data_IF_675006752213
#
_entry.id   IF_675006752213
#
_cell.length_a   1.000
_cell.length_b   1.000
_cell.length_c   1.000
_cell.angle_alpha   90.00
_cell.angle_beta   90.00
_cell.angle_gamma   90.00
#
_symmetry.space_group_name_H-M   'P 1'
#
loop_
_entity.id
_entity.type
_entity.pdbx_description
1 polymer ?
#
# COMPACT_ATOMS: atom_id res chain seq x y z
N UNK A 1 1.36 -2.78 13.49
CA UNK A 1 0.87 -4.17 13.09
C UNK A 1 1.97 -4.44 12.47
N UNK A 2 3.07 -5.60 12.55
CA UNK A 2 4.12 -5.66 11.30
C UNK A 2 3.31 -5.94 10.06
N UNK A 3 3.83 -5.67 9.10
CA UNK A 3 2.89 -5.96 7.31
C UNK A 3 3.24 -6.99 7.47
N UNK A 4 4.34 -8.40 7.76
CA UNK A 4 4.66 -9.46 7.97
C UNK A 4 3.19 -10.36 8.68
N UNK A 5 3.35 -9.91 9.82
CA UNK A 5 2.29 -10.64 10.50
C UNK A 5 0.48 -10.71 10.25
N UNK A 6 0.45 -9.15 9.66
CA UNK A 6 -0.47 -9.04 8.82
C UNK A 6 -1.23 -9.99 7.57
N UNK A 7 -0.25 -10.35 6.77
CA UNK A 7 -0.17 -11.17 5.46
C UNK A 7 0.00 -12.64 6.48
N UNK A 8 0.86 -13.29 7.48
CA UNK A 8 0.42 -14.43 8.16
C UNK A 8 -0.98 -14.54 8.37
N UNK A 9 -1.57 -13.16 8.94
CA UNK A 9 -2.83 -13.73 9.68
C UNK A 9 -3.83 -14.20 8.25
N UNK A 10 -4.23 -12.86 7.93
CA UNK A 10 -5.21 -13.52 6.56
C UNK A 10 -5.02 -14.44 5.31
N UNK A 11 -3.65 -15.07 5.78
CA UNK A 11 -3.34 -16.32 4.59
C UNK A 11 -3.67 -17.70 5.28
N UNK A 12 -3.58 -17.40 7.11
CA UNK A 12 -3.65 -18.67 7.69
C UNK A 12 -5.42 -19.04 7.89
N UNK A 13 -5.79 -18.39 7.65
CA UNK A 13 -7.79 -18.11 7.98
C UNK A 13 -8.09 -19.06 7.07
N UNK A 14 -9.14 -19.37 6.96
CA UNK A 14 -10.07 -20.63 6.11
C UNK A 14 -10.30 -20.07 5.33
N UNK A 15 -11.26 -18.94 4.84
CA UNK A 15 -11.51 -18.03 3.86
C UNK A 15 -10.43 -17.69 2.52
N UNK A 16 -9.46 -17.49 3.44
CA UNK A 16 -8.05 -17.47 2.19
C UNK A 16 -7.63 -18.61 1.64
N UNK A 17 -7.61 -19.58 2.39
CA UNK A 17 -7.24 -21.12 2.16
C UNK A 17 -8.44 -21.27 0.78
N UNK A 18 -9.62 -21.29 1.21
CA UNK A 18 -9.98 -21.83 0.36
C UNK A 18 -10.57 -21.07 -0.70
N UNK A 19 -10.08 -19.72 -1.01
CA UNK A 19 -10.17 -18.54 -1.99
C UNK A 19 -8.81 -19.56 -2.60
N UNK A 20 -7.75 -19.02 -1.99
CA UNK A 20 -6.81 -19.95 -2.87
C UNK A 20 -6.37 -21.10 -3.53
N UNK A 21 -7.54 -21.91 -2.85
CA UNK A 21 -7.20 -23.29 -3.90
C UNK A 21 -8.07 -22.81 -5.39
N UNK A 22 -9.11 -22.22 -4.91
CA UNK A 22 -10.21 -21.78 -6.60
C UNK A 22 -9.30 -20.88 -7.57
N UNK A 23 -7.73 -20.01 -7.08
CA UNK A 23 -7.03 -19.11 -7.61
C UNK A 23 -5.86 -19.35 -7.32
N UNK A 24 -5.31 -20.32 -7.68
CA UNK A 24 -3.84 -20.59 -7.54
C UNK A 24 -2.89 -20.04 -8.21
N UNK A 25 -2.99 -19.21 -9.23
CA UNK A 25 -2.04 -17.93 -9.56
C UNK A 25 -2.09 -16.64 -9.35
N UNK A 26 -2.76 -16.33 -8.19
CA UNK A 26 -3.27 -15.32 -7.74
C UNK A 26 -1.82 -15.25 -6.46
N UNK A 27 -0.92 -13.77 -7.18
CA UNK A 27 0.04 -13.74 -6.04
C UNK A 27 0.11 -12.32 -5.41
N UNK A 28 0.91 -11.98 -4.28
CA UNK A 28 0.21 -11.02 -3.04
C UNK A 28 1.14 -9.63 -4.37
N UNK A 29 0.84 -8.79 -4.34
CA UNK A 29 0.88 -7.63 -4.98
C UNK A 29 1.49 -5.92 -4.53
N UNK A 30 0.47 -5.68 -3.43
CA UNK A 30 0.40 -4.97 -2.46
C UNK A 30 -0.58 -4.98 -1.51
N UNK A 31 -0.59 -3.77 -0.71
CA UNK A 31 -1.28 -3.87 0.60
C UNK A 31 -1.60 -2.31 0.67
N UNK A 32 -2.68 -1.75 0.67
CA UNK A 32 -3.15 -0.28 1.32
C UNK A 32 -3.71 -0.12 2.41
N UNK A 33 -3.40 0.69 2.96
CA UNK A 33 -4.39 1.30 4.31
C UNK A 33 -4.64 2.38 4.08
N UNK A 34 -5.99 3.01 4.38
CA UNK A 34 -6.74 3.68 4.94
C UNK A 34 -6.94 3.66 6.46
N UNK A 35 -6.85 5.17 6.78
CA UNK A 35 -7.43 5.43 8.39
C UNK A 35 -8.92 5.60 7.88
N UNK A 36 -10.04 5.25 8.48
CA UNK A 36 -11.37 5.82 7.86
C UNK A 36 -11.59 6.93 9.13
N UNK A 37 -13.01 6.96 8.91
CA UNK A 37 -13.19 8.67 10.03
C UNK A 37 -13.46 7.72 11.49
N UNK A 38 -13.85 6.83 11.82
CA UNK A 38 -14.12 5.81 13.14
C UNK A 38 -12.28 5.86 13.76
N UNK A 39 -11.26 6.45 12.71
CA UNK A 39 -9.97 5.66 13.16
C UNK A 39 -9.41 4.01 13.17
N UNK A 40 -10.48 3.58 12.34
CA UNK A 40 -10.04 2.14 12.24
C UNK A 40 -9.24 1.65 11.15
N UNK A 41 -8.36 0.74 11.06
CA UNK A 41 -7.25 0.54 10.26
C UNK A 41 -8.05 -0.59 9.34
N UNK A 42 -8.10 -0.12 7.99
CA UNK A 42 -9.02 -1.11 6.77
C UNK A 42 -7.53 -1.25 6.20
N UNK A 43 -7.73 -2.53 6.24
CA UNK A 43 -6.51 -3.02 5.04
C UNK A 43 -6.81 -3.60 4.10
N UNK A 44 -6.50 -2.98 2.57
CA UNK A 44 -6.84 -3.39 0.90
C UNK A 44 -5.42 -4.45 1.01
N UNK A 45 -5.43 -5.43 0.54
CA UNK A 45 -4.45 -6.34 0.14
C UNK A 45 -4.86 -6.86 -1.61
N UNK A 46 -4.55 -6.46 -2.13
CA UNK A 46 -4.35 -6.65 -3.53
C UNK A 46 -3.39 -8.13 -4.00
N UNK A 47 -4.16 -9.54 -4.63
CA UNK A 47 -3.67 -10.44 -5.14
C UNK A 47 -4.16 -10.05 -6.40
N UNK A 48 -2.67 -10.34 -7.68
CA UNK A 48 -2.57 -10.71 -8.93
C UNK A 48 -2.35 -11.85 -9.54
N UNK A 49 -3.06 -12.00 -10.39
CA UNK A 49 -3.18 -13.00 -11.98
C UNK A 49 -2.57 -12.89 -12.90
N UNK A 50 -1.27 -12.81 -13.41
CA UNK A 50 -1.04 -12.63 -14.64
C UNK A 50 -1.66 -13.02 -15.82
N UNK A 51 -2.06 -14.25 -15.52
CA UNK A 51 -2.62 -15.00 -17.05
C UNK A 51 -4.01 -14.13 -17.09
N UNK A 52 -4.68 -14.46 -16.13
CA UNK A 52 -6.00 -13.48 -16.32
C UNK A 52 -5.99 -12.07 -16.72
N UNK A 53 -4.73 -11.08 -15.99
CA UNK A 53 -4.71 -9.90 -16.14
C UNK A 53 -5.97 -9.32 -15.12
N UNK A 54 -6.19 -9.65 -13.91
CA UNK A 54 -7.37 -9.57 -13.24
C UNK A 54 -6.37 -9.28 -11.90
N UNK A 55 -7.20 -8.54 -10.65
CA UNK A 55 -6.96 -7.85 -9.53
C UNK A 55 -7.94 -8.27 -8.44
N UNK A 56 -8.08 -9.09 -7.90
CA UNK A 56 -8.83 -9.76 -6.35
C UNK A 56 -8.34 -8.54 -5.17
N UNK A 57 -9.33 -7.81 -4.46
CA UNK A 57 -8.68 -7.37 -3.27
C UNK A 57 -9.33 -7.86 -2.17
N UNK A 58 -8.80 -8.46 -1.06
CA UNK A 58 -9.10 -8.78 0.02
C UNK A 58 -8.96 -7.65 1.33
N UNK A 59 -10.32 -7.45 2.12
CA UNK A 59 -10.49 -6.06 2.68
C UNK A 59 -10.29 -6.98 4.36
N UNK A 60 -9.52 -6.50 4.64
CA UNK A 60 -9.32 -6.85 6.21
C UNK A 60 -9.61 -5.77 7.02
N UNK A 61 -10.82 -5.96 8.04
CA UNK A 61 -11.25 -4.67 9.10
C UNK A 61 -11.68 -5.81 10.68
N UNK A 62 -10.56 -5.32 11.62
CA UNK A 62 -10.95 -6.04 12.97
C UNK A 62 -10.14 -7.73 12.48
N UNK A 63 -11.04 -8.27 13.09
CA UNK A 63 -10.90 -10.12 12.37
C UNK A 63 -11.23 -10.88 10.88
N UNK A 64 -12.39 -9.70 10.65
CA UNK A 64 -13.29 -9.90 9.50
C UNK A 64 -12.18 -10.09 8.05
N UNK A 65 -12.08 -10.79 7.54
CA UNK A 65 -11.60 -10.73 5.78
C UNK A 65 -13.17 -10.95 4.46
N UNK A 66 -12.79 -9.79 3.99
CA UNK A 66 -14.38 -9.88 2.77
C UNK A 66 -13.37 -9.74 1.56
N UNK A 67 -13.71 -10.25 0.41
CA UNK A 67 -13.43 -10.21 -0.91
C UNK A 67 -14.09 -9.32 -1.89
N UNK A 68 -13.28 -8.57 -2.54
CA UNK A 68 -13.76 -7.45 -2.88
C UNK A 68 -13.85 -8.12 -4.87
N UNK A 69 -14.67 -8.32 -5.41
CA UNK A 69 -14.96 -8.97 -7.07
C UNK A 69 -13.85 -8.69 -7.45
N UNK A 70 -13.32 -9.06 -8.42
CA UNK A 70 -12.13 -9.16 -8.88
C UNK A 70 -12.06 -8.18 -10.06
N UNK A 71 -11.20 -7.20 -10.09
CA UNK A 71 -11.42 -5.75 -10.78
C UNK A 71 -10.03 -6.17 -12.17
N UNK A 72 -10.23 -5.70 -13.97
CA UNK A 72 -9.45 -5.51 -14.55
C UNK A 72 -8.54 -4.52 -14.27
N UNK A 73 -7.22 -4.81 -14.02
CA UNK A 73 -5.85 -3.56 -13.54
C UNK A 73 -5.92 -2.66 -15.23
N UNK A 74 -6.30 -1.47 -15.05
CA UNK A 74 -5.71 -0.69 -16.37
C UNK A 74 -4.33 -0.81 -17.15
N UNK A 75 -3.81 -0.78 -18.10
CA UNK A 75 -2.44 -1.58 -18.24
C UNK A 75 -1.56 -0.50 -17.48
N UNK A 76 -0.85 -1.11 -16.39
CA UNK A 76 0.74 -0.88 -16.15
C UNK A 76 1.09 -0.68 -16.99
N UNK A 77 2.21 0.42 -17.04
CA UNK A 77 3.47 0.83 -17.72
C UNK A 77 4.73 0.01 -17.40
N UNK A 78 4.39 -0.44 -16.40
CA UNK A 78 5.49 -1.61 -15.89
C UNK A 78 4.79 -2.86 -15.89
N UNK A 79 6.15 -3.91 -15.81
CA UNK A 79 5.42 -5.11 -15.19
C UNK A 79 5.06 -5.66 -13.27
N UNK A 80 3.74 -5.79 -13.20
CA UNK A 80 3.42 -5.90 -11.56
C UNK A 80 4.29 -7.39 -11.43
N UNK A 81 5.28 -6.97 -10.13
CA UNK A 81 5.63 -7.46 -9.55
C UNK A 81 5.18 -8.56 -8.19
N UNK A 82 5.41 -9.84 -8.14
CA UNK A 82 5.08 -9.91 -6.54
C UNK A 82 5.76 -9.17 -5.68
N UNK A 83 5.15 -8.99 -4.30
CA UNK A 83 5.16 -8.71 -2.93
C UNK A 83 5.60 -9.08 -1.87
N UNK A 84 7.25 -9.74 -1.61
CA UNK A 84 7.92 -10.61 -0.63
C UNK A 84 7.11 -9.85 1.11
N UNK A 85 6.38 -10.60 1.72
CA UNK A 85 6.27 -10.11 3.02
C UNK A 85 8.15 -10.19 4.13
N UNK A 86 8.81 -10.97 3.43
CA UNK A 86 10.25 -11.52 4.02
C UNK A 86 11.34 -10.07 3.83
N UNK A 87 11.36 -9.40 2.95
CA UNK A 87 12.22 -8.69 2.06
C UNK A 87 11.59 -6.84 2.71
N UNK A 88 10.40 -6.85 3.78
CA UNK A 88 9.80 -5.81 4.66
C UNK A 88 10.71 -5.92 5.99
N UNK A 89 11.47 -4.68 6.14
CA UNK A 89 11.73 -4.73 7.42
C UNK A 89 11.91 -3.61 8.40
N UNK A 90 11.10 -2.72 7.68
CA UNK A 90 10.96 -1.47 8.27
C UNK A 90 9.34 -1.46 8.24
N UNK A 91 8.92 -1.09 9.87
CA UNK A 91 7.29 -1.21 9.90
C UNK A 91 6.79 -0.10 9.28
N UNK A 92 4.95 -0.47 9.11
CA UNK A 92 4.63 1.20 8.39
C UNK A 92 4.73 2.19 9.40
N UNK A 93 4.51 2.28 10.54
CA UNK A 93 4.33 3.27 11.37
C UNK A 93 5.80 4.11 11.32
N UNK A 94 6.43 3.18 11.62
CA UNK A 94 8.16 3.79 11.07
C UNK A 94 8.25 4.15 9.32
N UNK A 95 7.94 3.70 8.57
CA UNK A 95 7.74 4.52 7.55
C UNK A 95 6.96 6.11 7.51
N UNK A 96 5.52 6.06 7.79
CA UNK A 96 4.94 7.05 8.22
C UNK A 96 5.63 8.30 9.08
N UNK A 97 6.42 7.41 10.64
CA UNK A 97 7.49 8.30 10.59
C UNK A 97 8.55 9.05 10.09
N UNK A 98 8.62 8.44 8.84
CA UNK A 98 9.96 9.00 8.13
C UNK A 98 9.53 10.15 7.39
N UNK A 99 8.67 9.59 6.86
CA UNK A 99 7.85 10.66 5.76
C UNK A 99 7.60 11.74 6.34
N UNK A 100 6.87 11.78 7.53
CA UNK A 100 6.27 13.24 7.96
C UNK A 100 7.37 13.87 8.51
N UNK A 101 8.99 13.86 8.80
CA UNK A 101 9.63 14.00 9.02
C UNK A 101 10.52 14.96 7.59
N UNK A 102 10.58 13.71 6.40
CA UNK A 102 10.45 14.51 5.71
C UNK A 102 9.98 15.55 5.39
N UNK A 103 8.64 15.92 5.55
CA UNK A 103 7.99 16.44 5.12
C UNK A 103 7.88 17.88 5.62
N UNK A 104 7.86 17.82 7.33
CA UNK A 104 8.41 19.07 8.16
C UNK A 104 9.86 19.61 7.46
N UNK A 105 10.94 18.69 7.18
CA UNK A 105 12.37 19.44 6.42
C UNK A 105 11.70 20.32 5.30
N UNK A 106 11.40 19.67 4.09
CA UNK A 106 11.17 19.66 2.85
C UNK A 106 9.81 21.00 2.48
N UNK A 107 8.43 20.39 3.25
CA UNK A 107 7.19 20.82 3.00
C UNK A 107 6.39 21.80 4.40
N UNK A 108 7.83 22.47 5.26
CA UNK A 108 7.05 23.01 6.38
C UNK A 108 5.82 23.97 6.43
N UNK A 109 5.47 24.34 5.10
CA UNK A 109 4.11 25.30 5.01
C UNK A 109 3.28 24.27 4.50
N UNK A 110 2.95 23.21 4.40
CA UNK A 110 1.99 22.55 3.87
C UNK A 110 1.28 21.79 4.92
N UNK A 111 0.08 22.09 5.22
CA UNK A 111 -0.77 21.31 6.51
C UNK A 111 -1.64 20.00 5.81
N UNK A 112 -1.05 19.11 6.46
CA UNK A 112 -1.55 17.89 5.82
C UNK A 112 -3.24 17.65 6.77
N UNK A 113 -3.87 17.24 5.86
CA UNK A 113 -5.31 16.72 5.56
C UNK A 113 -5.67 15.22 6.28
N UNK A 114 -5.15 14.70 5.14
CA UNK A 114 -5.35 13.01 5.36
C UNK A 114 -4.24 12.81 4.27
N UNK A 115 -3.64 11.06 4.50
CA UNK A 115 -2.88 10.77 4.22
C UNK A 115 -3.42 8.94 3.85
N UNK A 116 -2.67 8.11 2.91
CA UNK A 116 -2.85 7.24 2.60
C UNK A 116 -1.69 6.32 2.25
N UNK A 117 -1.37 5.45 2.36
CA UNK A 117 -0.33 4.53 2.26
C UNK A 117 -0.41 3.25 1.35
N UNK A 118 0.20 3.27 0.37
CA UNK A 118 0.74 1.49 -0.28
C UNK A 118 1.77 1.18 -0.22
N UNK A 119 2.04 0.03 -0.09
CA UNK A 119 3.44 -0.98 -0.09
C UNK A 119 3.22 -1.90 -1.61
N UNK A 120 4.28 -1.81 -1.93
CA UNK A 120 4.41 -2.45 -3.43
C UNK A 120 5.67 -2.46 -4.05
N UNK A 121 6.16 -3.53 -4.98
CA UNK A 121 6.85 -3.47 -5.88
C UNK A 121 7.07 -2.57 -6.88
N UNK A 122 8.01 -1.44 -6.89
CA UNK A 122 8.29 0.18 -7.66
C UNK A 122 9.43 0.30 -8.23
N UNK A 123 9.88 0.17 -9.48
CA UNK A 123 11.09 0.81 -9.22
C UNK A 123 12.04 -0.41 -9.25
N UNK A 124 12.28 -1.32 -8.96
CA UNK A 124 12.84 -2.74 -8.88
C UNK A 124 13.22 -3.24 -7.24
N UNK A 125 12.30 -2.57 -6.36
CA UNK A 125 12.64 -2.65 -4.89
C UNK A 125 11.12 -2.66 -4.28
N UNK A 126 10.79 -3.10 -2.87
CA UNK A 126 9.91 -2.70 -1.88
C UNK A 126 9.88 -1.34 -1.39
N UNK A 127 8.70 -0.99 -1.86
CA UNK A 127 8.48 0.81 -1.73
C UNK A 127 7.45 1.01 -0.68
N UNK A 128 7.51 1.41 0.16
CA UNK A 128 6.32 2.70 1.06
C UNK A 128 6.05 3.85 -0.01
N UNK A 129 5.00 3.52 -0.63
CA UNK A 129 4.33 4.75 -1.34
C UNK A 129 3.51 5.46 -0.44
N UNK A 130 3.74 6.72 0.30
CA UNK A 130 2.95 7.39 1.12
C UNK A 130 2.43 8.83 0.97
N UNK A 131 0.95 8.56 0.46
CA UNK A 131 0.72 10.00 -0.23
C UNK A 131 0.01 11.25 0.94
N UNK A 132 0.40 11.90 0.65
CA UNK A 132 -0.38 13.01 1.64
C UNK A 132 -1.07 13.96 1.11
N UNK A 133 -2.58 14.28 1.35
CA UNK A 133 -3.44 15.61 1.05
C UNK A 133 -2.87 16.73 1.79
N UNK A 134 -2.36 18.19 1.47
CA UNK A 134 -3.07 18.99 2.01
C UNK A 134 -3.68 20.12 1.71
N UNK A 135 -4.00 20.79 2.85
CA UNK A 135 -5.11 21.63 2.92
C UNK A 135 -5.28 22.72 1.46
N UNK A 136 -3.71 23.22 1.33
CA UNK A 136 -3.53 23.93 0.17
C UNK A 136 -3.77 23.13 -1.47
N UNK A 137 -4.37 22.20 -1.16
CA UNK A 137 -5.22 21.03 -2.34
C UNK A 137 -3.42 20.70 -3.22
N UNK A 138 -2.60 20.46 -2.60
CA UNK A 138 -1.24 19.90 -3.03
C UNK A 138 -1.32 18.42 -2.68
N UNK A 139 -0.62 17.62 -3.41
CA UNK A 139 -0.30 16.14 -3.01
C UNK A 139 1.04 15.99 -2.71
N UNK A 140 1.70 15.79 -1.04
CA UNK A 140 2.82 15.02 -1.51
C UNK A 140 3.08 13.94 -1.22
N UNK A 141 3.91 13.13 -1.83
CA UNK A 141 4.27 11.62 -2.28
C UNK A 141 5.82 11.54 -1.72
N UNK A 142 5.72 10.64 -1.45
CA UNK A 142 7.00 10.30 -0.44
C UNK A 142 7.22 8.36 -0.53
N UNK A 143 7.92 8.37 -1.01
CA UNK A 143 8.45 6.67 -1.18
C UNK A 143 9.35 6.94 -0.33
N UNK A 144 9.35 5.39 0.29
CA UNK A 144 10.29 5.14 1.53
C UNK A 144 10.58 3.72 1.13
N UNK A 145 11.87 3.34 1.02
CA UNK A 145 12.39 1.76 1.15
C UNK A 145 12.34 1.15 2.58
N UNK A 146 11.20 -0.06 2.01
CA UNK A 146 11.03 -0.82 3.06
C UNK A 146 12.10 -1.93 3.66
N UNK A 147 13.10 -1.75 3.34
CA UNK A 147 14.43 -2.59 3.56
C UNK A 147 15.14 -1.68 4.94
N UNK A 148 15.28 -0.90 4.23
CA UNK A 148 16.51 0.48 5.33
C UNK A 148 15.59 1.62 5.46
N UNK A 149 14.43 2.24 5.06
CA UNK A 149 13.64 3.23 5.51
C UNK A 149 14.22 4.43 5.02
N UNK A 150 15.21 4.52 3.72
CA UNK A 150 15.62 5.92 3.29
C UNK A 150 14.53 6.28 2.71
N UNK A 151 14.39 7.81 2.33
CA UNK A 151 14.03 8.36 1.61
C UNK A 151 14.51 7.94 -0.06
N UNK A 152 13.64 7.41 -1.14
CA UNK A 152 14.17 7.10 -2.22
C UNK A 152 13.72 8.36 -3.08
N UNK A 153 12.44 9.27 -2.97
CA UNK A 153 12.02 9.86 -4.01
C UNK A 153 11.00 10.63 -2.57
N UNK A 154 10.72 12.08 -2.75
CA UNK A 154 9.53 12.89 -2.41
C UNK A 154 8.81 13.84 -3.55
N UNK A 155 7.96 14.49 -3.74
CA UNK A 155 7.63 15.51 -4.32
C UNK A 155 6.38 15.81 -3.72
N UNK A 156 6.07 17.51 -4.35
CA UNK A 156 5.13 18.32 -4.22
C UNK A 156 4.08 19.01 -5.11
N UNK A 157 2.99 18.77 -5.61
CA UNK A 157 2.40 18.69 -6.51
C UNK A 157 0.99 19.40 -6.96
N UNK A 158 0.62 20.32 -7.20
CA UNK A 158 -0.93 20.59 -7.14
C UNK A 158 -1.61 19.49 -7.30
N UNK A 159 -2.88 19.23 -7.20
CA UNK A 159 -3.96 18.28 -7.38
C UNK A 159 -4.42 18.59 -8.52
N UNK A 160 -4.51 19.54 -9.15
CA UNK A 160 -5.12 19.63 -10.49
C UNK A 160 -4.14 19.45 -11.69
N UNK A 161 -2.75 19.54 -11.01
CA UNK A 161 -1.70 18.75 -12.09
C UNK A 161 -1.45 17.56 -12.57
N UNK A 162 -2.00 16.56 -12.11
CA UNK A 162 -2.61 14.98 -12.11
C UNK A 162 -3.22 15.17 -13.14
N UNK A 163 -1.89 14.97 -14.29
CA UNK A 163 -2.21 14.54 -16.30
C UNK A 163 -2.99 12.80 -15.81
#
# INVERSE_FOLDING_TARGET
MEFKKLIQEIESTKEFKDWKEKHPDFYLVHAFVMKDQSNQEVWQIGYYDKNTNKMEIIVKQGDKIEFAPAQEILKASQEILPLDPDEVKIDYNKAIEIALDCIKENYPKEPILKNFFIIQHLEGATIYNITYVAQTFKTINVKVSSTDGKIIKHSCEKLADFK
#
